data_IF_866217366904
#
_entry.id   IF_866217366904
#
_cell.length_a   1.000
_cell.length_b   1.000
_cell.length_c   1.000
_cell.angle_alpha   90.00
_cell.angle_beta   90.00
_cell.angle_gamma   90.00
#
_symmetry.space_group_name_H-M   'P 1'
#
loop_
_entity.id
_entity.type
_entity.pdbx_description
1 polymer ?
#
# COMPACT_ATOMS: atom_id res chain seq x y z
N UNK A 1 -27.95 19.99 -3.53
CA UNK A 1 -26.88 19.48 -4.62
C UNK A 1 -25.99 18.49 -3.89
N UNK A 2 -26.39 16.86 -3.96
CA UNK A 2 -26.07 15.95 -3.09
C UNK A 2 -24.82 15.73 -3.59
N UNK A 3 -23.30 16.18 -3.00
CA UNK A 3 -22.62 15.26 -3.32
C UNK A 3 -22.69 14.09 -2.49
N UNK A 4 -22.52 12.76 -3.33
CA UNK A 4 -22.28 11.89 -3.83
C UNK A 4 -21.38 10.72 -2.50
N UNK A 5 -21.97 9.66 -2.27
CA UNK A 5 -21.22 8.23 -1.05
C UNK A 5 -20.27 8.04 -1.87
N UNK A 6 -19.35 8.65 -0.82
CA UNK A 6 -17.90 8.39 -1.00
C UNK A 6 -17.63 6.47 -0.99
N UNK A 7 -17.22 6.27 -2.33
CA UNK A 7 -16.36 4.82 -1.98
C UNK A 7 -15.41 4.71 -1.78
N UNK A 8 -15.03 4.09 -1.14
CA UNK A 8 -13.09 3.58 -0.45
C UNK A 8 -12.63 2.87 -1.46
N UNK A 9 -11.69 3.49 -2.09
CA UNK A 9 -11.37 3.10 -3.06
C UNK A 9 -10.09 1.55 -2.79
N UNK A 10 -9.48 0.96 -3.11
CA UNK A 10 -8.69 -0.10 -2.78
C UNK A 10 -7.90 -0.84 -4.19
N UNK A 11 -6.38 -1.09 -3.94
CA UNK A 11 -5.61 -1.25 -4.56
C UNK A 11 -5.39 -2.89 -4.40
N UNK A 12 -5.53 -3.45 -5.33
CA UNK A 12 -5.50 -5.24 -5.57
C UNK A 12 -3.73 -5.42 -5.96
N UNK A 13 -3.25 -5.16 -4.99
CA UNK A 13 -1.76 -5.20 -4.83
C UNK A 13 -1.32 -6.79 -5.89
N UNK A 14 -1.98 -7.50 -5.30
CA UNK A 14 -1.60 -8.89 -6.25
C UNK A 14 -2.10 -9.28 -8.00
N UNK A 15 -2.67 -8.20 -8.43
CA UNK A 15 -2.95 -8.27 -9.69
C UNK A 15 -1.18 -7.50 -10.74
N UNK A 16 -0.95 -6.62 -9.45
CA UNK A 16 0.01 -6.15 -10.42
C UNK A 16 1.30 -6.63 -9.86
N UNK A 17 1.45 -7.51 -9.33
CA UNK A 17 2.67 -8.23 -8.54
C UNK A 17 3.73 -8.51 -9.53
N UNK A 18 3.41 -8.80 -10.79
CA UNK A 18 4.33 -8.41 -11.82
C UNK A 18 5.00 -7.88 -12.95
N UNK A 19 3.48 -6.56 -12.47
CA UNK A 19 4.08 -5.37 -13.39
C UNK A 19 3.45 -4.39 -12.59
N UNK A 20 4.43 -3.90 -11.31
CA UNK A 20 4.07 -2.75 -10.49
C UNK A 20 4.26 -1.83 -11.27
N UNK A 21 5.40 -1.26 -12.57
CA UNK A 21 5.20 -0.04 -12.55
C UNK A 21 4.36 0.11 -13.90
N UNK A 22 3.94 -0.49 -14.58
CA UNK A 22 2.57 -0.31 -15.04
C UNK A 22 1.16 -0.27 -14.47
N UNK A 23 1.34 -0.43 -13.01
CA UNK A 23 -0.49 -0.19 -12.31
C UNK A 23 -0.85 0.79 -13.00
N UNK A 24 -2.00 1.04 -13.07
CA UNK A 24 -2.71 2.02 -13.46
C UNK A 24 -2.82 2.87 -11.93
N UNK A 25 -2.34 2.53 -10.54
CA UNK A 25 -2.36 3.62 -9.42
C UNK A 25 -1.00 4.39 -9.86
N UNK A 26 -0.14 4.40 -10.34
CA UNK A 26 1.29 4.91 -10.73
C UNK A 26 0.59 5.99 -12.05
N UNK A 27 -0.14 6.22 -12.61
CA UNK A 27 -0.25 6.93 -13.88
C UNK A 27 -0.43 8.51 -13.24
N UNK A 28 0.09 9.16 -14.20
CA UNK A 28 0.41 10.36 -14.43
C UNK A 28 -0.34 11.39 -14.22
N UNK A 29 -2.02 10.83 -14.24
CA UNK A 29 -2.96 11.95 -14.29
C UNK A 29 -4.23 11.67 -13.68
N UNK A 30 -4.26 10.21 -13.72
CA UNK A 30 -5.38 9.31 -13.35
C UNK A 30 -4.94 9.03 -11.54
N UNK A 31 -3.62 8.59 -11.34
CA UNK A 31 -2.68 7.81 -10.14
C UNK A 31 -2.20 8.60 -8.82
N UNK A 32 -1.28 8.06 -8.52
CA UNK A 32 -0.72 8.85 -7.43
C UNK A 32 0.36 9.20 -7.78
N UNK A 33 1.09 9.06 -9.31
CA UNK A 33 2.20 9.61 -10.04
C UNK A 33 3.12 8.14 -9.88
N UNK A 34 4.31 8.15 -10.45
CA UNK A 34 5.05 7.10 -11.28
C UNK A 34 5.97 7.01 -9.73
N UNK A 35 7.14 6.14 -10.13
CA UNK A 35 8.37 6.12 -9.79
C UNK A 35 9.23 7.95 -9.18
N UNK A 36 10.04 7.26 -8.41
CA UNK A 36 10.83 8.93 -7.90
C UNK A 36 11.68 8.59 -8.75
N UNK A 37 12.45 10.10 -8.90
CA UNK A 37 13.50 10.42 -9.86
C UNK A 37 14.85 10.88 -9.11
N UNK A 38 16.29 10.90 -9.57
CA UNK A 38 17.44 10.95 -9.34
C UNK A 38 17.81 10.38 -7.60
N UNK A 39 18.68 11.35 -7.29
CA UNK A 39 19.28 10.53 -5.99
C UNK A 39 18.04 9.93 -4.64
N UNK A 40 17.57 11.40 -4.57
CA UNK A 40 16.34 11.30 -3.46
C UNK A 40 15.19 10.44 -3.78
N UNK A 41 14.74 10.25 -4.93
CA UNK A 41 13.68 9.28 -5.46
C UNK A 41 12.82 10.47 -5.52
N UNK A 42 12.27 11.19 -5.40
CA UNK A 42 11.49 12.27 -5.28
C UNK A 42 10.58 12.30 -6.12
N UNK A 43 9.00 12.18 -6.29
CA UNK A 43 7.73 11.72 -7.23
C UNK A 43 7.42 13.42 -7.48
N UNK A 44 7.77 13.49 -9.29
CA UNK A 44 7.91 14.51 -9.56
C UNK A 44 6.71 14.91 -10.78
N UNK A 45 5.84 13.22 -10.66
CA UNK A 45 4.35 14.04 -11.62
C UNK A 45 3.29 13.30 -10.94
N UNK A 46 1.86 12.87 -11.52
CA UNK A 46 0.93 12.70 -10.59
C UNK A 46 0.26 13.89 -9.81
N UNK A 47 -0.64 13.76 -9.13
CA UNK A 47 -1.63 14.52 -7.79
C UNK A 47 -0.68 14.92 -7.49
N UNK A 48 0.77 14.31 -6.57
CA UNK A 48 1.77 13.81 -5.85
C UNK A 48 2.82 14.43 -6.27
N UNK A 49 3.12 14.76 -7.27
CA UNK A 49 4.22 15.74 -7.88
C UNK A 49 4.87 16.79 -6.80
N UNK A 50 6.25 16.61 -6.14
CA UNK A 50 6.36 17.80 -5.71
C UNK A 50 5.82 18.07 -3.71
N UNK A 51 5.22 16.62 -2.98
CA UNK A 51 4.48 16.93 -2.35
C UNK A 51 5.67 16.93 -1.17
N UNK A 52 5.07 17.91 0.08
CA UNK A 52 6.28 17.94 0.95
C UNK A 52 5.73 17.11 2.45
N UNK A 53 6.58 16.13 3.25
CA UNK A 53 6.09 15.78 3.92
C UNK A 53 6.73 16.62 5.09
N UNK A 54 6.00 16.61 6.26
CA UNK A 54 6.56 17.29 7.92
C UNK A 54 6.82 16.24 8.96
N UNK A 55 6.38 15.34 8.65
CA UNK A 55 6.81 13.89 9.73
C UNK A 55 7.61 13.59 8.85
N UNK A 56 8.93 13.86 9.86
CA UNK A 56 10.73 13.11 9.46
C UNK A 56 10.62 12.18 9.90
N UNK A 57 11.42 11.07 9.50
CA UNK A 57 11.99 10.02 10.17
C UNK A 57 12.90 10.47 11.22
N UNK A 58 13.31 11.19 11.05
CA UNK A 58 14.55 11.85 12.36
C UNK A 58 13.98 13.20 13.56
N UNK A 59 14.38 13.24 14.52
CA UNK A 59 13.43 14.33 15.73
C UNK A 59 13.16 15.54 15.21
N UNK A 60 13.73 16.04 14.18
CA UNK A 60 14.06 17.18 13.34
C UNK A 60 12.76 17.37 12.00
N UNK A 61 12.24 18.31 12.25
CA UNK A 61 11.31 18.98 11.34
C UNK A 61 11.17 19.11 10.40
N UNK A 62 12.05 18.29 9.80
CA UNK A 62 12.91 19.00 7.98
C UNK A 62 11.71 18.33 7.33
N UNK A 63 11.33 19.32 6.87
CA UNK A 63 10.41 19.24 5.16
C UNK A 63 11.33 18.13 4.43
N UNK A 64 10.77 17.01 3.64
CA UNK A 64 11.05 16.10 3.10
C UNK A 64 10.32 16.13 1.95
N UNK A 65 10.66 16.25 0.36
CA UNK A 65 9.47 15.27 -0.42
C UNK A 65 9.49 13.89 -0.48
N UNK A 66 8.13 13.24 -0.77
CA UNK A 66 7.76 12.40 -1.13
C UNK A 66 8.17 11.73 -1.96
N UNK A 67 9.30 10.13 -1.27
CA UNK A 67 9.95 9.64 -2.30
C UNK A 67 9.14 8.27 -2.54
N UNK A 68 9.52 7.93 -3.52
CA UNK A 68 9.76 6.46 -4.01
C UNK A 68 10.09 5.33 -4.86
N UNK A 69 10.59 4.29 -4.85
CA UNK A 69 11.66 3.67 -5.24
C UNK A 69 11.46 2.29 -5.46
N UNK A 70 10.99 1.88 -6.55
CA UNK A 70 10.35 0.98 -7.50
C UNK A 70 11.46 -0.28 -7.17
N UNK A 71 10.89 -1.69 -6.86
CA UNK A 71 11.52 -2.48 -6.38
C UNK A 71 10.61 -3.78 -6.14
N UNK A 72 10.64 -4.40 -7.87
CA UNK A 72 9.95 -5.24 -8.60
C UNK A 72 10.30 -6.29 -7.95
N UNK A 73 11.60 -6.81 -7.86
CA UNK A 73 12.01 -8.10 -7.30
C UNK A 73 11.46 -8.48 -6.23
N UNK A 74 11.02 -7.22 -5.35
CA UNK A 74 10.38 -7.87 -3.66
C UNK A 74 9.24 -7.64 -3.86
N UNK A 75 8.51 -6.83 -5.19
CA UNK A 75 6.74 -6.40 -4.89
C UNK A 75 6.10 -7.54 -6.14
N UNK A 76 7.06 -8.45 -6.80
CA UNK A 76 7.09 -9.79 -7.21
C UNK A 76 6.41 -11.25 -5.94
N UNK A 77 6.83 -11.05 -4.91
CA UNK A 77 6.44 -11.64 -4.05
C UNK A 77 5.03 -11.40 -3.23
N UNK A 78 4.81 -10.54 -3.65
CA UNK A 78 3.04 -10.16 -3.86
C UNK A 78 2.08 -10.98 -4.05
N UNK A 79 2.08 -11.94 -4.03
CA UNK A 79 1.68 -12.81 -4.79
C UNK A 79 0.31 -13.91 -4.31
N UNK A 80 -0.68 -14.55 -5.06
CA UNK A 80 -1.75 -15.53 -4.71
C UNK A 80 -1.03 -16.64 -3.50
N UNK A 81 -0.24 -17.21 -3.83
CA UNK A 81 0.42 -17.76 -3.23
C UNK A 81 0.46 -18.10 -1.76
N UNK A 82 0.88 -16.90 -1.48
CA UNK A 82 1.67 -16.38 -0.04
C UNK A 82 0.63 -16.50 0.71
N UNK A 83 -0.74 -15.02 0.10
CA UNK A 83 -2.06 -14.94 0.90
C UNK A 83 -3.09 -15.92 1.07
N UNK A 84 -3.08 -17.04 0.11
CA UNK A 84 -3.53 -18.59 0.32
C UNK A 84 -2.92 -19.55 1.24
N UNK A 85 -1.36 -19.18 1.31
CA UNK A 85 -1.26 -20.09 2.88
C UNK A 85 -1.46 -19.30 4.10
N UNK A 86 -1.23 -17.78 4.22
CA UNK A 86 -2.15 -17.03 5.12
C UNK A 86 -3.56 -17.20 5.70
N UNK A 87 -4.25 -17.73 4.46
CA UNK A 87 -5.57 -17.79 4.45
C UNK A 87 -6.14 -19.58 5.29
N UNK A 88 -4.97 -20.39 4.88
CA UNK A 88 -4.92 -21.50 5.38
C UNK A 88 -5.22 -22.18 6.55
N UNK A 89 -4.76 -21.00 7.90
CA UNK A 89 -4.38 -21.19 8.83
C UNK A 89 -5.92 -20.53 9.38
N UNK A 90 -6.34 -21.15 10.89
CA UNK A 90 -7.14 -21.15 11.03
C UNK A 90 -7.16 -20.04 12.61
N UNK A 91 -6.00 -20.38 12.85
CA UNK A 91 -5.16 -19.75 14.25
C UNK A 91 -5.24 -17.69 13.61
N UNK A 92 -5.76 -17.28 14.28
CA UNK A 92 -6.03 -15.62 14.32
C UNK A 92 -4.30 -15.16 14.46
N UNK A 93 -4.01 -15.22 14.76
CA UNK A 93 -2.38 -14.80 15.38
C UNK A 93 -1.61 -14.84 14.46
N UNK A 94 -1.71 -16.26 13.83
CA UNK A 94 -0.77 -16.74 13.11
C UNK A 94 -1.28 -16.17 11.76
N UNK A 95 -2.47 -16.27 11.25
CA UNK A 95 -2.82 -15.49 10.33
C UNK A 95 -2.17 -14.29 10.19
N UNK A 96 -2.52 -13.11 10.75
CA UNK A 96 -2.23 -12.04 11.06
C UNK A 96 -0.94 -11.97 10.81
N UNK A 97 0.65 -12.36 11.22
CA UNK A 97 1.92 -12.08 11.48
C UNK A 97 2.33 -12.54 9.62
N UNK A 98 1.48 -13.79 9.46
CA UNK A 98 1.77 -13.97 8.39
C UNK A 98 1.32 -12.98 7.16
N UNK A 99 0.28 -12.54 7.42
CA UNK A 99 -0.12 -11.26 6.35
C UNK A 99 0.92 -9.97 6.82
N UNK A 100 1.40 -9.50 7.91
CA UNK A 100 1.86 -8.77 8.11
C UNK A 100 3.24 -8.75 7.27
N UNK A 101 4.11 -9.65 7.35
CA UNK A 101 5.18 -10.17 7.39
C UNK A 101 5.92 -10.57 5.51
N UNK A 102 4.12 -10.26 4.91
CA UNK A 102 4.36 -11.19 3.38
C UNK A 102 3.70 -10.64 2.98
N UNK A 103 2.54 -10.15 2.49
CA UNK A 103 1.96 -9.12 1.38
C UNK A 103 1.97 -8.19 1.92
N UNK A 104 2.24 -7.71 3.41
CA UNK A 104 1.67 -6.11 3.86
C UNK A 104 3.15 -5.67 3.69
N UNK A 105 4.15 -5.95 4.54
CA UNK A 105 5.57 -5.96 4.29
C UNK A 105 6.50 -5.98 3.07
N UNK A 106 5.97 -6.94 1.73
CA UNK A 106 6.61 -6.82 0.72
C UNK A 106 5.90 -5.82 -0.56
N UNK A 107 4.75 -5.85 0.10
CA UNK A 107 3.82 -3.98 -0.70
C UNK A 107 4.68 -2.57 -0.06
N UNK A 108 5.29 -2.94 0.69
CA UNK A 108 5.54 -1.94 1.20
C UNK A 108 7.42 -1.80 0.80
N UNK A 109 7.79 -2.97 0.63
CA UNK A 109 9.37 -3.09 0.19
C UNK A 109 9.43 -2.49 -1.25
N UNK A 110 7.96 -3.17 -1.87
CA UNK A 110 8.22 -3.58 -3.54
C UNK A 110 7.85 -1.67 -3.70
N UNK A 111 6.76 -1.01 -3.27
CA UNK A 111 6.83 0.57 -3.70
C UNK A 111 8.44 1.47 -3.04
N UNK A 112 8.86 0.76 -2.02
CA UNK A 112 10.27 1.49 -1.33
C UNK A 112 9.67 3.06 -0.71
N UNK A 113 11.03 3.80 -1.09
CA UNK A 113 10.84 5.25 -0.70
C UNK A 113 9.88 5.55 0.82
N UNK A 114 9.44 6.54 0.85
CA UNK A 114 8.59 7.23 2.11
C UNK A 114 7.58 6.11 2.44
N UNK A 115 7.70 4.77 1.46
CA UNK A 115 6.04 3.66 1.83
C UNK A 115 6.81 2.35 2.56
N UNK A 116 8.33 2.58 2.48
CA UNK A 116 8.95 1.43 3.25
C UNK A 116 9.21 1.78 4.64
N UNK A 117 9.28 2.69 4.71
CA UNK A 117 9.31 2.86 6.63
C UNK A 117 8.07 2.99 6.97
N UNK A 118 8.34 1.99 8.14
CA UNK A 118 6.72 1.46 9.29
C UNK A 118 6.00 2.81 9.94
N UNK A 119 6.92 3.63 10.12
CA UNK A 119 6.21 5.06 10.59
C UNK A 119 5.78 6.03 9.36
N UNK A 120 6.68 6.41 8.42
CA UNK A 120 6.08 7.12 7.40
C UNK A 120 5.30 6.84 6.51
N UNK A 121 5.01 5.14 6.03
CA UNK A 121 4.19 4.82 5.23
C UNK A 121 3.02 5.75 5.29
N UNK A 122 2.12 5.87 6.14
CA UNK A 122 1.08 6.67 5.99
C UNK A 122 1.31 8.05 5.23
N UNK A 123 1.91 9.02 5.54
CA UNK A 123 2.82 9.91 3.98
C UNK A 123 2.80 9.29 3.04
N UNK A 124 3.12 8.22 2.40
CA UNK A 124 3.43 7.61 1.59
C UNK A 124 1.63 7.94 1.10
N UNK A 125 1.53 8.40 -0.40
CA UNK A 125 -0.49 8.94 -0.38
C UNK A 125 -1.13 7.42 -1.35
N UNK A 126 -0.57 6.48 -1.46
CA UNK A 126 -0.56 5.62 -1.33
C UNK A 126 -1.52 4.46 0.23
N UNK A 127 -1.11 4.89 1.24
CA UNK A 127 -1.22 4.13 2.64
C UNK A 127 -2.34 4.53 3.22
N UNK A 128 -2.92 5.92 2.76
CA UNK A 128 -4.07 6.64 3.05
C UNK A 128 -5.74 6.75 2.55
N UNK A 129 -5.65 6.28 1.07
CA UNK A 129 -6.69 6.37 0.57
C UNK A 129 -7.19 4.77 0.02
N UNK A 130 -5.97 3.68 0.35
CA UNK A 130 -6.39 2.31 -0.11
C UNK A 130 -5.88 1.55 0.59
N UNK A 131 -5.92 1.05 2.14
CA UNK A 131 -6.17 -0.01 2.92
C UNK A 131 -5.52 -1.11 2.09
N UNK A 132 -4.52 -1.68 2.27
CA UNK A 132 -4.12 -2.72 1.98
C UNK A 132 -4.98 -3.57 1.62
N UNK A 133 -6.10 -4.06 1.06
CA UNK A 133 -7.68 -5.28 1.26
C UNK A 133 -7.27 -6.31 1.94
N UNK A 134 -5.78 -6.75 2.45
CA UNK A 134 -5.72 -8.26 2.75
C UNK A 134 -5.73 -7.97 4.11
N UNK A 135 -5.89 -6.87 5.41
CA UNK A 135 -6.06 -7.01 6.62
C UNK A 135 -7.57 -6.55 6.81
N UNK A 136 -8.30 -5.59 6.14
CA UNK A 136 -9.37 -5.63 6.64
C UNK A 136 -10.68 -6.42 6.06
N UNK A 137 -10.83 -6.36 4.61
CA UNK A 137 -11.69 -7.92 4.44
C UNK A 137 -11.43 -9.32 4.96
N UNK A 138 -10.36 -9.83 5.16
CA UNK A 138 -10.32 -10.88 5.67
C UNK A 138 -10.68 -11.27 6.92
N UNK A 139 -10.18 -10.34 7.81
CA UNK A 139 -10.99 -10.10 9.39
C UNK A 139 -12.14 -10.21 9.49
N UNK A 140 -12.95 -9.54 8.29
CA UNK A 140 -14.78 -9.58 8.31
C UNK A 140 -15.46 -11.02 7.73
N UNK A 141 -14.28 -11.28 7.05
CA UNK A 141 -15.17 -12.72 6.44
C UNK A 141 -14.29 -13.82 7.21
N UNK A 142 -13.12 -13.60 8.50
CA UNK A 142 -12.79 -14.92 8.79
C UNK A 142 -13.21 -15.02 10.39
N UNK A 143 -13.74 -14.02 10.78
CA UNK A 143 -14.15 -13.50 11.82
C UNK A 143 -15.69 -13.28 12.41
N UNK A 144 -15.99 -12.88 11.11
CA UNK A 144 -17.61 -12.33 12.11
C UNK A 144 -18.91 -13.16 10.58
N UNK A 145 -18.41 -14.15 10.65
CA UNK A 145 -19.17 -15.04 10.20
C UNK A 145 -20.39 -15.45 10.81
N UNK A 146 -20.73 -14.51 11.84
CA UNK A 146 -21.88 -14.91 13.00
C UNK A 146 -22.49 -13.62 13.28
N UNK A 147 -23.29 -12.68 12.16
CA UNK A 147 -24.63 -11.65 12.55
C UNK A 147 -24.98 -11.19 11.64
N UNK A 148 -25.78 -11.41 10.75
CA UNK A 148 -26.23 -10.77 9.94
C UNK A 148 -27.22 -11.51 8.30
N UNK A 149 -27.98 -12.24 8.88
CA UNK A 149 -28.85 -12.33 7.40
C UNK A 149 -29.99 -11.65 7.51
N UNK A 150 -30.61 -11.45 5.99
CA UNK A 150 -31.77 -11.82 5.84
C UNK A 150 -32.46 -12.75 5.20
#
# INVERSE_FOLDING_TARGET
>A
MHLCSSYTIYWYVFEDANSLTASIIWDAYMGFGDNGVGEDSYIIDGLFANHTLNISPVINNTLYCLSRDFNADRFVEVNYTYIDQCFATTNHSVAWDCWARQSHDLAHDGVGGTIEDAILSPGGNVALGYSIKLILTAMQTAFFSSSCEP
#
